data_IF_419839429511
#
_entry.id   IF_419839429511
#
_cell.length_a   1.000
_cell.length_b   1.000
_cell.length_c   1.000
_cell.angle_alpha   90.00
_cell.angle_beta   90.00
_cell.angle_gamma   90.00
#
_symmetry.space_group_name_H-M   'P 1'
#
loop_
_entity.id
_entity.type
_entity.pdbx_description
1 polymer ?
#
# COMPACT_ATOMS: atom_id res chain seq x y z
N UNK A 1 -38.62 -9.63 13.14
CA UNK A 1 -38.89 -9.40 11.62
C UNK A 1 -37.64 -10.18 10.58
N UNK A 2 -38.36 -11.06 10.00
CA UNK A 2 -37.91 -12.33 8.92
C UNK A 2 -38.09 -11.34 7.56
N UNK A 3 -36.65 -10.80 7.39
CA UNK A 3 -36.71 -10.12 6.26
C UNK A 3 -36.72 -11.48 5.12
N UNK A 4 -37.28 -11.29 3.75
CA UNK A 4 -37.39 -11.97 2.79
C UNK A 4 -35.61 -11.25 2.16
N UNK A 5 -34.64 -11.85 2.00
CA UNK A 5 -33.93 -11.53 1.26
C UNK A 5 -33.65 -11.99 -0.26
N UNK A 6 -33.31 -11.35 -1.33
CA UNK A 6 -33.77 -12.05 -2.61
C UNK A 6 -32.41 -12.92 -2.61
N UNK A 7 -32.71 -14.13 -3.41
CA UNK A 7 -31.56 -15.16 -3.28
C UNK A 7 -30.13 -14.76 -3.68
N UNK A 8 -30.07 -13.90 -4.42
CA UNK A 8 -28.70 -13.35 -4.61
C UNK A 8 -28.30 -12.01 -3.94
N UNK A 9 -28.69 -11.94 -2.77
CA UNK A 9 -28.24 -11.45 -1.68
C UNK A 9 -26.86 -11.82 -0.92
N UNK A 10 -26.13 -11.47 -1.25
CA UNK A 10 -24.79 -11.82 -0.69
C UNK A 10 -24.47 -10.92 1.00
N UNK A 11 -23.73 -11.69 1.64
CA UNK A 11 -23.40 -11.68 2.72
C UNK A 11 -22.00 -10.37 2.86
N UNK A 12 -22.03 -9.57 3.86
CA UNK A 12 -21.03 -8.36 3.83
C UNK A 12 -20.29 -9.26 5.10
N UNK A 13 -19.21 -9.22 4.54
CA UNK A 13 -17.65 -9.67 5.16
C UNK A 13 -16.59 -8.46 5.34
N UNK A 14 -15.93 -8.85 6.33
CA UNK A 14 -14.77 -7.80 7.05
C UNK A 14 -13.53 -8.68 7.43
N UNK A 15 -12.07 -8.86 7.03
CA UNK A 15 -10.91 -9.16 7.05
C UNK A 15 -10.10 -7.76 7.56
N UNK A 16 -10.08 -8.53 9.37
CA UNK A 16 -8.58 -7.34 9.66
C UNK A 16 -7.43 -8.11 9.49
N UNK A 17 -6.61 -7.31 9.43
CA UNK A 17 -5.15 -7.79 9.45
C UNK A 17 -3.98 -6.72 9.69
N UNK A 18 -3.10 -7.03 10.77
CA UNK A 18 -2.01 -6.05 10.56
C UNK A 18 -0.73 -6.74 10.64
N UNK A 19 0.57 -6.19 10.67
CA UNK A 19 2.11 -6.73 10.39
C UNK A 19 2.92 -5.64 10.81
N UNK A 20 3.50 -5.78 12.00
CA UNK A 20 4.36 -5.24 12.03
C UNK A 20 5.75 -5.70 12.00
N UNK A 21 6.76 -5.35 10.89
CA UNK A 21 8.00 -5.59 10.25
C UNK A 21 9.04 -4.89 10.63
N UNK A 22 10.33 -5.69 10.79
CA UNK A 22 11.55 -4.77 10.27
C UNK A 22 11.86 -4.92 9.05
N UNK A 23 11.36 -6.44 8.15
CA UNK A 23 11.77 -6.80 6.67
C UNK A 23 11.19 -5.85 5.65
N UNK A 24 11.76 -4.94 4.96
CA UNK A 24 11.39 -3.84 3.80
C UNK A 24 10.64 -4.74 2.89
N UNK A 25 9.69 -4.78 2.32
CA UNK A 25 9.06 -5.17 0.86
C UNK A 25 8.71 -6.49 1.12
N UNK A 26 7.92 -6.98 2.78
CA UNK A 26 7.56 -8.01 3.20
C UNK A 26 5.71 -7.65 2.87
N UNK A 27 5.61 -9.07 1.75
CA UNK A 27 4.12 -8.74 1.31
C UNK A 27 2.74 -8.65 2.17
N UNK A 28 2.03 -7.57 2.04
CA UNK A 28 1.17 -7.92 3.24
C UNK A 28 -0.39 -8.26 2.30
N UNK A 29 -0.87 -8.78 3.60
CA UNK A 29 -2.39 -9.38 2.86
C UNK A 29 -3.28 -8.30 3.68
N UNK A 30 -3.87 -7.90 2.75
CA UNK A 30 -4.99 -7.00 2.76
C UNK A 30 -6.25 -7.94 2.99
N UNK A 31 -6.47 -8.99 1.99
CA UNK A 31 -7.45 -10.27 1.82
C UNK A 31 -6.48 -10.97 1.29
N UNK A 32 -7.05 -12.33 2.16
CA UNK A 32 -6.23 -13.82 2.02
C UNK A 32 -7.22 -13.76 0.67
N UNK A 33 -6.30 -15.16 -0.19
CA UNK A 33 -7.80 -15.50 -1.33
C UNK A 33 -8.80 -16.16 -0.25
N UNK A 34 -10.03 -15.75 -1.06
CA UNK A 34 -11.49 -15.95 -0.39
C UNK A 34 -11.89 -16.85 -2.29
N UNK A 35 -12.70 -17.39 -1.96
CA UNK A 35 -13.32 -18.36 -2.86
C UNK A 35 -15.34 -18.11 -2.72
N UNK A 36 -15.54 -17.97 -3.70
CA UNK A 36 -17.16 -17.47 -4.25
C UNK A 36 -17.50 -16.54 -4.90
N UNK A 37 -18.47 -16.20 -5.43
CA UNK A 37 -19.27 -15.12 -6.25
C UNK A 37 -19.06 -13.83 -5.13
N UNK A 38 -19.02 -12.77 -5.41
CA UNK A 38 -18.97 -11.99 -4.69
C UNK A 38 -18.21 -10.54 -4.98
N UNK A 39 -18.12 -9.46 -4.41
CA UNK A 39 -17.68 -8.34 -4.58
C UNK A 39 -16.64 -7.52 -3.51
N UNK A 40 -15.52 -7.26 -3.97
CA UNK A 40 -14.77 -6.43 -2.96
C UNK A 40 -15.13 -4.82 -3.37
N UNK A 41 -15.07 -4.69 -1.47
CA UNK A 41 -15.61 -2.77 -1.22
C UNK A 41 -14.94 -1.79 -1.11
N UNK A 42 -13.69 -2.40 -0.88
CA UNK A 42 -12.12 -1.65 -0.52
C UNK A 42 -11.35 -1.93 0.81
N UNK A 43 -11.13 -1.11 1.03
CA UNK A 43 -10.06 -1.24 2.20
C UNK A 43 -10.26 0.46 3.09
N UNK A 44 -9.93 0.25 4.49
CA UNK A 44 -9.26 0.96 5.30
C UNK A 44 -7.94 0.22 5.52
N UNK A 45 -6.73 1.20 5.35
CA UNK A 45 -5.25 1.12 5.58
C UNK A 45 -4.90 2.45 6.53
N UNK A 46 -4.58 1.58 7.66
CA UNK A 46 -3.79 2.74 8.63
C UNK A 46 -2.25 1.98 8.00
N UNK A 47 -1.42 2.99 8.03
CA UNK A 47 0.19 2.55 8.36
C UNK A 47 1.12 3.35 9.51
N UNK A 48 2.03 3.04 9.88
CA UNK A 48 3.16 4.20 10.78
C UNK A 48 4.56 3.51 9.96
N UNK A 49 4.50 4.92 9.64
CA UNK A 49 6.28 5.06 9.32
C UNK A 49 7.18 5.55 9.71
N UNK A 50 8.25 4.31 9.69
CA UNK A 50 8.86 4.47 11.05
C UNK A 50 10.08 6.06 10.64
N UNK A 51 10.38 6.33 11.81
CA UNK A 51 11.60 7.69 11.46
C UNK A 51 12.80 7.76 10.53
N UNK A 52 12.76 6.36 10.15
CA UNK A 52 14.47 6.33 9.46
C UNK A 52 13.72 6.23 8.07
N UNK A 53 12.70 5.84 7.97
CA UNK A 53 12.19 6.00 6.35
C UNK A 53 11.81 7.40 5.61
N UNK A 54 11.99 8.29 6.44
CA UNK A 54 11.49 9.19 5.26
C UNK A 54 10.14 9.71 6.08
N UNK A 55 9.39 10.72 5.41
CA UNK A 55 8.27 10.91 5.49
C UNK A 55 7.34 10.82 4.40
N UNK A 56 7.49 10.13 3.05
CA UNK A 56 6.97 9.94 2.03
C UNK A 56 6.26 8.72 2.07
N UNK A 57 4.90 8.58 1.98
CA UNK A 57 3.93 6.91 2.31
C UNK A 57 3.07 6.73 1.40
N UNK A 58 3.06 7.88 0.39
CA UNK A 58 1.83 7.57 -0.65
C UNK A 58 2.19 6.78 -1.69
N UNK A 59 3.39 6.28 -2.13
CA UNK A 59 4.16 5.29 -3.01
C UNK A 59 3.62 3.81 -3.33
N UNK A 60 3.00 3.37 -1.76
CA UNK A 60 2.65 2.03 -1.76
C UNK A 60 2.05 1.46 -2.62
N UNK A 61 1.76 0.41 -2.82
CA UNK A 61 0.65 -0.21 -3.86
C UNK A 61 -0.06 -1.20 -3.39
N UNK A 62 -1.08 -1.78 -4.23
CA UNK A 62 -2.09 -2.84 -3.99
C UNK A 62 -2.00 -3.49 -5.31
N UNK A 63 -2.24 -5.11 -4.94
CA UNK A 63 -1.94 -5.91 -6.22
C UNK A 63 -3.30 -6.82 -5.69
N UNK A 64 -4.07 -6.80 -7.02
CA UNK A 64 -5.39 -7.41 -6.75
C UNK A 64 -5.48 -8.76 -7.57
N UNK A 65 -5.53 -9.87 -7.18
CA UNK A 65 -6.09 -11.19 -8.05
C UNK A 65 -7.30 -11.41 -7.68
N UNK A 66 -7.75 -11.24 -9.29
CA UNK A 66 -9.16 -11.49 -9.47
C UNK A 66 -9.12 -12.75 -10.43
N UNK A 67 -9.86 -13.51 -10.20
CA UNK A 67 -10.44 -15.17 -10.90
C UNK A 67 -8.98 -15.62 -11.45
N UNK A 68 -7.89 -15.32 -10.81
CA UNK A 68 -7.07 -15.90 -11.14
C UNK A 68 -6.31 -16.48 -9.85
N UNK A 69 -4.93 -17.15 -10.26
CA UNK A 69 -3.97 -17.74 -9.89
C UNK A 69 -2.67 -16.64 -9.41
N UNK A 70 -2.83 -15.81 -10.16
CA UNK A 70 -1.47 -14.51 -9.74
C UNK A 70 -1.82 -13.27 -9.98
N UNK A 71 -1.66 -12.09 -9.86
CA UNK A 71 -1.80 -10.69 -9.43
C UNK A 71 -2.27 -10.56 -11.26
N UNK A 72 -3.48 -10.19 -11.58
CA UNK A 72 -3.57 -9.52 -12.72
C UNK A 72 -4.12 -7.49 -13.09
N UNK A 73 -4.44 -7.55 -11.74
CA UNK A 73 -4.74 -5.99 -11.73
C UNK A 73 -3.88 -5.32 -10.82
N UNK A 74 -3.06 -3.94 -10.94
CA UNK A 74 -2.28 -3.25 -10.59
C UNK A 74 -2.50 -2.05 -9.60
N UNK A 75 -2.24 -1.36 -8.57
CA UNK A 75 -2.49 -0.15 -8.51
C UNK A 75 -1.14 0.67 -9.05
N UNK A 76 -1.21 1.99 -8.93
CA UNK A 76 -0.02 3.27 -9.36
C UNK A 76 0.82 2.83 -8.08
N UNK A 77 0.13 3.98 -7.66
CA UNK A 77 0.50 4.74 -5.84
C UNK A 77 -0.84 4.41 -5.22
N UNK A 78 -0.43 4.70 -3.97
CA UNK A 78 -1.74 4.80 -2.96
C UNK A 78 -2.26 5.50 -2.94
N UNK A 79 -1.63 6.99 -3.03
CA UNK A 79 -2.69 8.34 -3.28
C UNK A 79 -3.15 8.27 -4.31
N UNK A 80 -2.71 7.89 -5.82
CA UNK A 80 -3.43 7.75 -7.13
C UNK A 80 -4.31 6.74 -6.37
N UNK A 81 -4.57 5.85 -6.11
CA UNK A 81 -5.41 4.83 -5.87
C UNK A 81 -6.88 5.29 -5.18
N UNK A 82 -6.29 6.15 -3.94
CA UNK A 82 -7.17 6.35 -3.55
C UNK A 82 -7.77 7.78 -3.73
N UNK A 83 -7.64 8.46 -4.88
CA UNK A 83 -8.30 9.64 -5.41
C UNK A 83 -7.37 10.92 -5.03
N UNK A 84 -6.34 10.77 -4.70
CA UNK A 84 -5.16 11.88 -4.56
C UNK A 84 -4.25 11.79 -5.43
N UNK A 85 -2.85 12.75 -5.51
CA UNK A 85 -1.77 12.79 -6.28
C UNK A 85 -0.88 13.70 -5.60
N UNK A 86 0.45 13.58 -6.14
CA UNK A 86 0.95 14.55 -5.97
C UNK A 86 1.83 14.64 -4.22
N UNK A 87 1.60 13.56 -3.82
CA UNK A 87 2.27 13.40 -2.33
C UNK A 87 1.47 14.60 -1.37
N UNK A 88 -0.10 14.50 -1.69
CA UNK A 88 -0.67 15.55 -0.97
C UNK A 88 -1.21 14.91 0.31
N UNK A 89 -0.49 15.12 1.48
CA UNK A 89 -0.48 14.88 2.83
C UNK A 89 -1.15 15.15 3.78
N UNK A 90 -2.88 16.16 3.28
CA UNK A 90 -3.85 16.93 3.58
C UNK A 90 -4.81 16.00 3.75
N UNK A 91 -4.96 16.13 4.77
CA UNK A 91 -6.65 15.45 5.31
C UNK A 91 -7.71 15.86 3.85
N UNK A 92 -8.37 14.52 3.59
CA UNK A 92 -9.28 14.95 2.78
C UNK A 92 -10.83 13.56 2.71
N UNK A 93 -11.81 14.26 2.43
CA UNK A 93 -12.78 13.30 2.81
C UNK A 93 -13.73 13.03 1.30
N UNK A 94 -13.95 12.21 1.01
CA UNK A 94 -14.78 11.62 -0.27
C UNK A 94 -15.60 10.76 0.30
N UNK A 95 -16.73 10.56 -0.66
CA UNK A 95 -17.68 9.50 -0.07
C UNK A 95 -16.91 7.92 -0.80
N UNK A 96 -15.80 7.76 -1.37
CA UNK A 96 -15.64 6.54 -1.74
C UNK A 96 -14.14 6.45 -1.75
N UNK A 97 -13.05 7.50 -1.30
CA UNK A 97 -12.01 7.25 -0.76
C UNK A 97 -11.22 8.95 0.34
N UNK A 98 -10.56 9.48 1.04
CA UNK A 98 -10.19 9.21 1.99
C UNK A 98 -8.92 9.68 2.49
N UNK A 99 -8.03 10.75 2.56
CA UNK A 99 -7.01 10.27 3.77
C UNK A 99 -7.77 10.67 5.19
N UNK A 100 -8.10 10.02 6.37
CA UNK A 100 -9.36 10.50 7.67
C UNK A 100 -7.64 11.13 8.12
N UNK A 101 -6.81 10.67 8.58
CA UNK A 101 -5.82 11.80 9.52
C UNK A 101 -4.37 11.28 8.65
N UNK A 102 -3.03 12.26 9.31
CA UNK A 102 -2.18 12.23 8.39
C UNK A 102 -1.07 12.91 9.78
N UNK A 103 -0.69 12.19 10.51
CA UNK A 103 0.39 12.44 11.75
C UNK A 103 2.16 12.32 11.43
N UNK A 104 2.80 13.64 11.40
CA UNK A 104 4.43 13.23 11.57
C UNK A 104 4.77 13.75 13.17
N UNK A 105 5.54 12.56 13.61
CA UNK A 105 6.08 12.77 14.95
C UNK A 105 7.18 14.38 14.80
N UNK A 106 7.54 14.18 16.09
CA UNK A 106 8.59 15.29 16.36
C UNK A 106 10.18 14.72 15.89
N UNK A 107 10.31 12.94 16.06
CA UNK A 107 11.05 12.43 16.39
C UNK A 107 11.38 11.56 14.50
N UNK A 108 10.46 11.73 13.97
CA UNK A 108 10.74 11.65 12.46
C UNK A 108 9.33 10.40 12.30
N UNK A 109 9.01 10.20 11.43
CA UNK A 109 8.09 9.34 10.76
C UNK A 109 6.19 9.85 11.40
N UNK A 110 5.91 8.91 11.16
CA UNK A 110 4.36 9.38 11.06
C UNK A 110 3.15 8.15 10.86
N UNK A 111 2.11 8.43 11.77
CA UNK A 111 1.16 7.69 11.54
C UNK A 111 -0.12 8.08 10.54
N UNK A 112 -1.03 7.55 9.67
CA UNK A 112 -1.47 8.01 8.66
C UNK A 112 -2.80 6.98 8.28
N UNK A 113 -3.76 7.05 8.08
CA UNK A 113 -4.81 6.07 8.13
C UNK A 113 -6.32 7.01 6.32
N UNK A 114 -5.91 5.76 5.39
CA UNK A 114 -6.96 6.12 4.84
C UNK A 114 -7.86 5.12 4.03
N UNK A 115 -8.83 5.86 3.35
CA UNK A 115 -9.60 4.10 3.02
C UNK A 115 -10.19 4.60 1.20
N UNK A 116 -10.45 3.37 0.67
CA UNK A 116 -10.37 4.00 -0.76
C UNK A 116 -11.51 2.82 -0.93
N UNK A 117 -12.69 3.00 -1.70
CA UNK A 117 -14.00 2.35 -1.63
C UNK A 117 -14.36 2.01 -3.27
N UNK A 118 -14.81 1.16 -3.63
CA UNK A 118 -15.22 0.55 -4.97
C UNK A 118 -16.67 0.32 -4.86
N UNK A 119 -17.37 1.62 -4.36
CA UNK A 119 -18.68 1.94 -4.41
C UNK A 119 -19.62 1.86 -5.53
N UNK A 120 -18.74 3.04 -6.17
CA UNK A 120 -19.54 3.19 -7.66
C UNK A 120 -18.91 2.20 -9.22
N UNK A 121 -17.60 1.84 -8.28
CA UNK A 121 -16.93 0.81 -9.54
C UNK A 121 -16.69 -0.31 -9.06
N UNK A 122 -17.23 -1.02 -8.86
CA UNK A 122 -17.29 -2.63 -8.18
C UNK A 122 -16.38 -3.65 -8.51
N UNK A 123 -15.34 -3.98 -8.00
CA UNK A 123 -14.58 -5.05 -8.15
C UNK A 123 -15.45 -6.56 -8.09
N UNK A 124 -16.12 -6.94 -8.69
CA UNK A 124 -16.71 -8.60 -8.87
C UNK A 124 -15.50 -9.35 -9.49
N UNK A 125 -15.58 -10.46 -8.33
CA UNK A 125 -14.65 -11.69 -9.07
C UNK A 125 -16.49 -13.36 -8.87
N UNK A 126 -15.92 -13.98 -9.75
CA UNK A 126 -16.91 -15.09 -9.99
C UNK A 126 -16.44 -16.45 -9.26
N UNK A 127 -15.22 -16.53 -8.73
CA UNK A 127 -14.54 -17.72 -8.64
C UNK A 127 -13.71 -17.15 -7.26
N UNK A 128 -12.57 -16.20 -6.97
CA UNK A 128 -12.14 -15.63 -6.34
C UNK A 128 -11.12 -14.40 -6.17
N UNK A 129 -11.40 -14.19 -5.16
CA UNK A 129 -10.46 -12.82 -4.77
C UNK A 129 -9.35 -12.55 -3.61
N UNK A 130 -8.60 -12.15 -4.12
CA UNK A 130 -6.75 -11.67 -2.74
C UNK A 130 -6.67 -10.35 -3.18
N UNK A 131 -6.15 -9.44 -1.78
CA UNK A 131 -5.17 -8.19 -2.11
C UNK A 131 -4.63 -8.26 -1.31
N UNK A 132 -3.04 -7.63 -1.85
CA UNK A 132 -2.30 -8.03 -1.53
C UNK A 132 -1.27 -6.14 -1.74
N UNK A 133 -0.81 -5.94 -0.32
CA UNK A 133 -0.41 -4.56 -0.63
C UNK A 133 1.39 -4.65 -0.45
N UNK A 134 1.97 -3.77 -0.75
CA UNK A 134 3.66 -3.56 -0.61
C UNK A 134 4.15 -2.23 -0.59
N UNK A 135 4.40 -1.74 1.09
CA UNK A 135 5.42 -0.26 1.36
C UNK A 135 6.33 -0.23 0.23
N UNK A 136 6.38 0.85 -0.53
CA UNK A 136 7.47 1.01 -1.18
C UNK A 136 7.39 2.40 -1.52
N UNK A 137 8.64 3.31 -1.71
CA UNK A 137 8.68 4.83 -2.09
C UNK A 137 9.61 4.79 -3.12
N UNK A 138 10.15 6.05 -3.21
CA UNK A 138 11.02 6.40 -4.59
C UNK A 138 11.67 8.04 -3.90
N UNK A 139 12.96 7.75 -4.24
CA UNK A 139 13.56 9.33 -3.82
C UNK A 139 15.09 9.38 -4.64
N UNK A 140 15.25 10.66 -5.02
CA UNK A 140 16.71 11.24 -5.51
C UNK A 140 17.75 9.88 -4.43
N UNK A 141 18.80 9.71 -5.67
CA UNK A 141 19.87 8.85 -5.17
C UNK A 141 20.30 9.42 -3.85
N UNK A 142 20.60 10.40 -3.79
CA UNK A 142 21.69 11.39 -2.90
C UNK A 142 20.84 11.01 -1.35
N UNK A 143 19.73 11.38 -0.98
CA UNK A 143 18.99 10.87 -0.14
C UNK A 143 18.81 9.49 0.09
N UNK A 144 18.29 8.77 -0.77
CA UNK A 144 18.56 6.86 -0.77
C UNK A 144 19.72 6.90 -0.05
N UNK A 145 21.01 7.16 -0.43
CA UNK A 145 21.93 6.58 0.18
C UNK A 145 22.16 7.57 1.37
N UNK A 146 21.46 8.36 2.24
CA UNK A 146 21.87 9.02 3.25
C UNK A 146 21.18 8.39 3.73
N UNK A 147 19.80 7.98 3.72
CA UNK A 147 18.69 6.70 4.48
C UNK A 147 19.13 5.50 4.65
N UNK A 148 19.62 5.07 3.90
CA UNK A 148 20.33 3.77 3.77
C UNK A 148 21.92 3.73 4.43
N UNK A 149 22.74 4.66 4.12
CA UNK A 149 23.73 4.90 5.16
C UNK A 149 23.56 4.35 6.25
N UNK A 150 22.65 4.57 7.59
CA UNK A 150 22.28 4.39 8.68
C UNK A 150 22.20 3.17 8.91
N UNK A 151 21.81 2.15 8.08
CA UNK A 151 21.11 0.71 8.67
C UNK A 151 20.53 0.11 6.90
N UNK A 152 21.72 -0.70 6.16
CA UNK A 152 20.78 -1.11 4.76
C UNK A 152 19.94 -2.63 5.37
N UNK A 153 19.59 -2.74 6.55
CA UNK A 153 18.03 -3.89 6.64
C UNK A 153 16.84 -3.65 6.62
N UNK A 154 17.23 -2.09 6.40
CA UNK A 154 15.75 -1.47 6.82
C UNK A 154 14.79 -1.37 5.54
N UNK A 155 15.61 -0.83 4.37
CA UNK A 155 14.56 -0.78 2.94
C UNK A 155 15.69 -1.29 1.96
N UNK A 156 14.58 -1.98 1.14
CA UNK A 156 15.42 -2.56 0.01
C UNK A 156 15.21 -2.20 -1.54
N UNK A 157 15.91 -2.08 -2.04
CA UNK A 157 16.04 -1.41 -3.62
C UNK A 157 15.41 -2.37 -4.65
N UNK A 158 14.55 -1.58 -5.54
CA UNK A 158 13.26 -2.39 -6.34
C UNK A 158 13.92 -2.41 -8.05
N UNK A 159 14.10 -1.13 -7.78
CA UNK A 159 14.64 -1.13 -9.31
C UNK A 159 15.97 0.12 -9.44
N UNK A 160 16.69 -1.21 -8.92
CA UNK A 160 18.73 -0.46 -9.19
C UNK A 160 19.35 -1.25 -9.31
N UNK A 161 19.51 -1.46 -10.95
CA UNK A 161 20.45 -2.32 -11.76
C UNK A 161 21.91 -1.87 -11.58
N UNK A 162 22.29 -1.63 -10.07
CA UNK A 162 23.27 -1.21 -9.31
C UNK A 162 23.31 -1.67 -8.03
N UNK A 163 24.32 -2.20 -7.14
CA UNK A 163 24.64 -2.18 -5.56
C UNK A 163 24.53 -0.96 -5.56
N UNK A 164 23.93 -1.17 -3.68
CA UNK A 164 24.82 0.19 -3.07
C UNK A 164 25.67 0.94 -3.13
N UNK A 165 26.61 0.14 -3.28
CA UNK A 165 27.99 0.34 -3.56
C UNK A 165 28.40 1.22 -4.90
N UNK A 166 27.81 0.70 -5.98
CA UNK A 166 27.68 1.37 -7.51
C UNK A 166 27.16 2.82 -7.17
N UNK A 167 26.17 2.66 -6.09
CA UNK A 167 25.22 3.94 -6.24
C UNK A 167 25.96 5.31 -5.38
N UNK A 168 26.93 4.94 -4.46
CA UNK A 168 27.89 5.28 -3.54
C UNK A 168 29.18 5.47 -4.10
N UNK A 169 29.43 5.26 -5.22
CA UNK A 169 30.90 4.95 -6.22
C UNK A 169 30.55 6.12 -7.17
N UNK A 170 29.15 6.15 -7.79
CA UNK A 170 28.76 7.34 -8.64
C UNK A 170 28.63 8.42 -8.21
N UNK A 171 28.00 8.52 -6.79
CA UNK A 171 27.73 10.01 -6.08
C UNK A 171 28.86 9.86 -5.44
N UNK A 172 29.51 9.70 -5.29
CA UNK A 172 31.40 9.92 -4.96
C UNK A 172 32.30 10.09 -5.82
N UNK A 173 32.20 9.76 -7.29
CA UNK A 173 32.85 10.68 -8.37
C UNK A 173 32.09 11.63 -8.77
N UNK A 174 31.16 11.99 -8.59
CA UNK A 174 30.43 13.67 -8.64
C UNK A 174 29.33 13.38 -9.84
N UNK A 175 28.88 11.65 -10.23
CA UNK A 175 27.78 11.76 -10.99
C UNK A 175 26.80 11.77 -10.08
N UNK A 176 25.68 12.30 -10.50
CA UNK A 176 23.93 12.15 -10.05
C UNK A 176 23.45 13.56 -9.73
N UNK A 177 22.66 14.19 -10.70
CA UNK A 177 21.98 15.01 -10.32
C UNK A 177 20.57 14.62 -9.06
N UNK A 178 19.78 15.61 -9.11
CA UNK A 178 18.63 15.71 -7.99
C UNK A 178 17.43 14.68 -8.80
N UNK A 179 17.88 14.15 -9.86
CA UNK A 179 16.52 13.32 -10.89
C UNK A 179 16.70 12.20 -10.97
N UNK A 180 17.84 11.44 -10.76
CA UNK A 180 18.44 10.02 -10.57
C UNK A 180 17.59 9.19 -9.31
N UNK A 181 16.24 9.02 -9.48
CA UNK A 181 15.15 8.52 -8.41
C UNK A 181 15.66 6.81 -8.22
N UNK A 182 15.72 6.65 -6.89
CA UNK A 182 15.72 5.04 -6.70
C UNK A 182 14.35 4.06 -6.10
N UNK A 183 13.64 3.87 -6.67
CA UNK A 183 12.74 2.58 -6.08
C UNK A 183 12.82 1.70 -5.08
N UNK A 184 12.72 1.93 -3.96
CA UNK A 184 13.15 1.02 -2.96
C UNK A 184 11.52 0.47 -1.90
N UNK A 185 11.46 -0.45 -1.26
CA UNK A 185 10.60 -1.29 -0.68
C UNK A 185 11.00 -0.50 1.18
N UNK A 186 9.95 -0.15 1.77
CA UNK A 186 10.11 0.37 3.15
C UNK A 186 9.74 -0.96 4.30
N UNK A 187 9.90 -0.83 5.34
CA UNK A 187 8.97 -2.14 6.65
C UNK A 187 8.09 -1.03 7.15
N UNK A 188 7.43 -0.23 6.80
CA UNK A 188 6.47 0.24 7.43
C UNK A 188 5.35 -0.83 7.89
N UNK A 189 5.02 -0.45 9.09
CA UNK A 189 3.99 -1.30 10.29
C UNK A 189 2.20 -1.17 9.34
N UNK A 190 1.48 -2.28 9.19
CA UNK A 190 1.00 -2.09 8.38
C UNK A 190 -0.88 -2.53 9.05
N UNK A 191 -1.83 -2.54 9.09
CA UNK A 191 -3.18 -2.39 9.48
C UNK A 191 -4.08 -2.19 8.45
N UNK A 192 -5.02 -2.78 8.30
CA UNK A 192 -6.36 -2.72 7.38
C UNK A 192 -7.10 -3.72 7.75
N UNK A 193 -8.93 -3.01 7.15
CA UNK A 193 -9.77 -3.95 7.28
C UNK A 193 -10.50 -3.99 6.04
N UNK A 194 -10.46 -5.11 5.40
CA UNK A 194 -10.86 -5.08 4.10
C UNK A 194 -12.41 -5.34 3.98
N UNK A 195 -13.02 -5.27 3.29
CA UNK A 195 -14.51 -4.93 3.21
C UNK A 195 -14.93 -5.66 1.88
N UNK A 196 -15.87 -6.99 1.56
CA UNK A 196 -16.27 -7.28 0.60
C UNK A 196 -17.64 -7.81 0.82
N UNK A 197 -18.38 -8.79 -0.16
CA UNK A 197 -19.54 -9.38 -0.16
C UNK A 197 -19.16 -10.88 -0.79
N UNK A 198 -20.22 -12.11 0.01
CA UNK A 198 -19.48 -13.34 -0.83
C UNK A 198 -21.23 -13.71 -0.85
N UNK A 199 -21.47 -14.23 -1.44
CA UNK A 199 -22.46 -15.07 -2.24
C UNK A 199 -23.33 -16.31 -0.90
N UNK A 200 -21.88 -16.24 -0.03
CA UNK A 200 -22.34 -17.33 1.53
C UNK A 200 -21.73 -16.40 2.79
N UNK A 201 -22.44 -16.85 3.41
CA UNK A 201 -21.60 -16.00 5.11
C UNK A 201 -20.37 -16.49 5.76
#
# INVERSE_FOLDING_TARGET
MDVDLPEEACYLHAHYNQMITDEPGRLYVVLPMVEGRGRYMGTHLGFRIKAENGLEWQHGRFDFTIDSDHPNMLTATLDDYCGSSWDYDHVYHHRDGGLLFSEYFQEGGGEHAIYCYHRRDPLYFEKCCGVTYRSRNAAPATRFVEWYGTDETRLKGIVCDRTLEDVRRFIGNGGGEFDDYVDFYTNDDLYSVAYYYLNRP
#
